data_IF_932096663594
#
_entry.id   IF_932096663594
#
_cell.length_a   1.000
_cell.length_b   1.000
_cell.length_c   1.000
_cell.angle_alpha   90.00
_cell.angle_beta   90.00
_cell.angle_gamma   90.00
#
_symmetry.space_group_name_H-M   'P 1'
#
loop_
_entity.id
_entity.type
_entity.pdbx_description
1 polymer ?
#
# COMPACT_ATOMS: atom_id res chain seq x y z
N UNK A 1 -59.82 -29.11 3.88
CA UNK A 1 -58.74 -28.44 3.56
C UNK A 1 -57.31 -28.70 2.49
N UNK A 2 -57.31 -29.00 1.81
CA UNK A 2 -58.05 -28.45 0.52
C UNK A 2 -56.85 -28.24 -0.59
N UNK A 3 -56.87 -28.97 -1.66
CA UNK A 3 -55.83 -28.84 -2.35
C UNK A 3 -55.65 -27.44 -3.42
N UNK A 4 -56.71 -26.71 -2.69
CA UNK A 4 -56.51 -25.03 -3.23
C UNK A 4 -55.07 -24.64 -2.75
N UNK A 5 -54.89 -24.91 -1.77
CA UNK A 5 -53.50 -24.40 -0.95
C UNK A 5 -52.75 -24.85 -1.23
N UNK A 6 -52.39 -26.11 -2.05
CA UNK A 6 -51.41 -26.55 -2.70
C UNK A 6 -50.96 -25.82 -3.92
N UNK A 7 -52.56 -25.44 -4.45
CA UNK A 7 -52.26 -25.02 -5.68
C UNK A 7 -52.16 -23.12 -5.76
N UNK A 8 -52.00 -22.51 -4.50
CA UNK A 8 -51.54 -21.48 -4.38
C UNK A 8 -50.30 -21.20 -4.09
N UNK A 9 -49.44 -22.31 -4.03
CA UNK A 9 -47.90 -22.90 -3.43
C UNK A 9 -46.90 -22.77 -4.98
N UNK A 10 -47.75 -23.14 -5.67
CA UNK A 10 -47.59 -23.88 -7.32
C UNK A 10 -47.17 -22.66 -8.16
N UNK A 11 -47.91 -21.62 -7.42
CA UNK A 11 -47.83 -20.35 -8.45
C UNK A 11 -46.27 -19.93 -8.98
N UNK A 12 -45.43 -19.90 -9.60
CA UNK A 12 -44.39 -19.14 -10.27
C UNK A 12 -44.69 -17.45 -9.71
N UNK A 13 -44.32 -17.17 -8.50
CA UNK A 13 -43.35 -15.54 -8.18
C UNK A 13 -42.92 -15.09 -9.17
N UNK A 14 -42.72 -15.11 -10.27
CA UNK A 14 -42.51 -14.20 -11.12
C UNK A 14 -42.35 -14.26 -12.51
N UNK A 15 -43.44 -13.69 -13.25
CA UNK A 15 -43.33 -13.73 -14.40
C UNK A 15 -42.07 -12.90 -14.79
N UNK A 16 -40.48 -13.10 -15.18
CA UNK A 16 -39.73 -12.26 -15.59
C UNK A 16 -40.24 -11.72 -17.15
N UNK A 17 -40.92 -11.28 -16.64
CA UNK A 17 -41.02 -9.56 -17.99
C UNK A 17 -39.85 -9.32 -18.26
N UNK A 18 -38.88 -10.16 -19.45
CA UNK A 18 -38.32 -9.61 -19.98
C UNK A 18 -38.90 -8.74 -20.89
N UNK A 19 -39.13 -7.23 -20.21
CA UNK A 19 -39.43 -5.69 -21.13
C UNK A 19 -38.09 -6.56 -22.06
N UNK A 20 -38.96 -6.38 -23.86
CA UNK A 20 -37.28 -6.43 -24.46
C UNK A 20 -36.90 -5.00 -24.57
N UNK A 21 -35.71 -5.13 -24.06
CA UNK A 21 -35.08 -3.52 -23.58
C UNK A 21 -35.16 -2.81 -25.16
N UNK A 22 -35.59 -1.76 -24.80
CA UNK A 22 -36.10 -1.04 -25.82
C UNK A 22 -35.01 -0.41 -27.02
N UNK A 23 -35.32 -0.45 -28.29
CA UNK A 23 -34.47 -0.29 -29.52
C UNK A 23 -33.31 1.03 -28.93
N UNK A 24 -33.21 2.16 -28.64
CA UNK A 24 -33.08 3.21 -27.78
C UNK A 24 -31.68 2.66 -26.66
N UNK A 25 -32.17 2.20 -25.99
CA UNK A 25 -31.57 1.52 -24.89
C UNK A 25 -30.48 0.62 -24.97
N UNK A 26 -30.67 -0.47 -26.27
CA UNK A 26 -29.82 -0.88 -26.50
C UNK A 26 -28.90 -0.84 -27.83
N UNK A 27 -29.31 0.31 -28.57
CA UNK A 27 -28.15 1.18 -29.12
C UNK A 27 -27.09 1.98 -28.38
N UNK A 28 -27.52 2.19 -27.43
CA UNK A 28 -27.04 3.28 -26.31
C UNK A 28 -26.12 2.32 -25.69
N UNK A 29 -26.48 1.29 -25.18
CA UNK A 29 -25.97 0.14 -24.34
C UNK A 29 -24.88 -0.03 -25.79
N UNK A 30 -24.90 -0.45 -26.58
CA UNK A 30 -23.70 -0.97 -27.76
C UNK A 30 -22.88 0.10 -27.89
N UNK A 31 -23.35 1.36 -28.27
CA UNK A 31 -22.16 2.98 -28.36
C UNK A 31 -21.56 2.87 -26.96
N UNK A 32 -22.00 3.03 -25.94
CA UNK A 32 -21.45 3.01 -24.77
C UNK A 32 -20.04 1.82 -24.73
N UNK A 33 -20.12 0.67 -24.78
CA UNK A 33 -19.41 -0.24 -25.27
C UNK A 33 -18.24 0.06 -26.11
N UNK A 34 -18.67 0.22 -27.18
CA UNK A 34 -17.21 0.94 -28.08
C UNK A 34 -16.65 1.89 -28.02
N UNK A 35 -17.46 2.93 -27.23
CA UNK A 35 -16.66 3.75 -26.77
C UNK A 35 -15.62 3.63 -25.44
N UNK A 36 -15.84 2.90 -24.91
CA UNK A 36 -15.07 2.23 -23.25
C UNK A 36 -14.48 1.32 -24.21
N UNK A 37 -14.58 0.56 -25.23
CA UNK A 37 -13.64 -0.46 -25.74
C UNK A 37 -12.16 0.22 -26.13
N UNK A 38 -12.95 1.94 -26.77
CA UNK A 38 -12.08 2.26 -27.90
C UNK A 38 -10.93 3.14 -26.91
N UNK A 39 -11.54 3.34 -26.09
CA UNK A 39 -11.27 4.12 -24.75
C UNK A 39 -9.76 3.58 -24.09
N UNK A 40 -10.20 1.97 -24.16
CA UNK A 40 -9.66 0.82 -23.02
C UNK A 40 -8.19 0.91 -24.39
N UNK A 41 -8.96 0.63 -25.72
CA UNK A 41 -7.40 0.16 -27.01
C UNK A 41 -6.60 1.49 -26.61
N UNK A 42 -6.99 2.49 -26.74
CA UNK A 42 -6.09 3.65 -26.85
C UNK A 42 -5.31 4.03 -25.77
N UNK A 43 -5.70 3.55 -24.42
CA UNK A 43 -5.13 3.66 -23.11
C UNK A 43 -3.62 2.76 -22.77
N UNK A 44 -3.71 1.26 -23.92
CA UNK A 44 -2.84 0.33 -24.11
C UNK A 44 -2.05 0.75 -24.82
N UNK A 45 -2.40 1.43 -25.89
CA UNK A 45 -0.90 1.75 -26.58
C UNK A 45 0.15 2.87 -26.08
N UNK A 46 0.08 3.68 -25.30
CA UNK A 46 1.22 4.56 -24.64
C UNK A 46 2.20 2.29 -23.56
N UNK A 47 0.66 2.17 -22.73
CA UNK A 47 1.42 1.22 -22.20
C UNK A 47 2.18 0.02 -22.66
N UNK A 48 1.96 -0.34 -23.93
CA UNK A 48 2.57 -1.32 -25.20
C UNK A 48 3.88 -0.39 -25.19
N UNK A 49 3.79 0.69 -25.44
CA UNK A 49 4.70 1.33 -26.16
C UNK A 49 5.80 1.42 -24.68
N UNK A 50 5.39 2.21 -23.27
CA UNK A 50 6.68 2.28 -22.53
C UNK A 50 7.26 0.34 -22.51
N UNK A 51 6.44 -0.55 -22.10
CA UNK A 51 6.69 -1.95 -22.16
C UNK A 51 8.40 -2.30 -23.01
N UNK A 52 7.45 -2.23 -24.32
CA UNK A 52 8.38 -2.42 -25.37
C UNK A 52 9.98 -1.59 -25.05
N UNK A 53 9.63 0.03 -24.94
CA UNK A 53 10.82 0.49 -24.67
C UNK A 53 11.58 0.40 -23.60
N UNK A 54 11.29 -0.40 -22.22
CA UNK A 54 11.57 -0.79 -21.38
C UNK A 54 12.31 -2.37 -21.21
N UNK A 55 11.97 -3.20 -22.15
CA UNK A 55 12.13 -4.17 -22.62
C UNK A 55 13.54 -4.15 -23.52
N UNK A 56 13.48 -3.44 -24.74
CA UNK A 56 14.66 -2.90 -25.98
C UNK A 56 15.76 -3.02 -25.25
N UNK A 57 15.27 -1.34 -24.56
CA UNK A 57 16.40 -0.54 -23.49
C UNK A 57 17.18 -0.83 -22.49
N UNK A 58 16.18 -1.74 -21.62
CA UNK A 58 16.46 -3.15 -20.74
C UNK A 58 17.22 -4.34 -20.21
N UNK A 59 17.27 -4.80 -21.82
CA UNK A 59 17.82 -6.09 -21.88
C UNK A 59 19.48 -5.69 -22.07
N UNK A 60 19.87 -5.04 -22.53
CA UNK A 60 21.37 -4.90 -22.34
C UNK A 60 22.06 -4.59 -21.06
N UNK A 61 21.25 -3.97 -20.61
CA UNK A 61 21.66 -3.86 -18.65
C UNK A 61 21.89 -5.09 -18.49
N UNK A 62 20.46 -5.75 -18.26
CA UNK A 62 20.44 -7.04 -17.76
C UNK A 62 21.79 -8.06 -17.93
N UNK A 63 22.03 -8.33 -18.91
CA UNK A 63 22.69 -9.32 -19.34
C UNK A 63 24.26 -8.82 -18.88
N UNK A 64 24.30 -7.80 -18.82
CA UNK A 64 25.96 -7.32 -18.21
C UNK A 64 25.65 -7.55 -16.53
N UNK A 65 26.79 -8.51 -15.57
CA UNK A 65 27.36 -8.81 -14.15
C UNK A 65 27.49 -7.66 -13.74
N UNK A 66 27.79 -6.40 -14.37
CA UNK A 66 28.90 -5.19 -14.26
C UNK A 66 27.36 -4.28 -13.76
N UNK A 67 26.19 -4.30 -14.67
CA UNK A 67 24.88 -3.38 -13.49
C UNK A 67 24.58 -3.62 -12.92
N UNK A 68 24.96 -4.87 -11.92
CA UNK A 68 24.73 -5.51 -10.58
C UNK A 68 25.45 -4.49 -9.38
N UNK A 69 26.29 -4.65 -9.80
CA UNK A 69 27.83 -4.29 -8.99
C UNK A 69 28.24 -2.89 -9.27
N UNK A 70 28.37 -1.93 -10.22
CA UNK A 70 28.87 -0.72 -9.99
C UNK A 70 27.53 0.17 -9.58
N UNK A 71 28.70 0.90 -8.84
CA UNK A 71 28.09 2.16 -8.46
C UNK A 71 27.83 3.25 -9.38
N UNK A 72 26.47 4.28 -9.31
CA UNK A 72 26.18 5.67 -9.66
C UNK A 72 26.69 6.62 -9.34
N UNK A 73 27.41 6.50 -8.09
CA UNK A 73 28.25 7.57 -7.82
C UNK A 73 28.84 8.29 -8.28
N UNK A 74 28.70 10.07 -8.49
CA UNK A 74 29.28 10.92 -9.41
C UNK A 74 28.71 10.60 -10.72
N UNK A 75 27.81 10.07 -11.28
CA UNK A 75 27.86 10.14 -12.73
C UNK A 75 26.33 11.02 -12.70
N UNK A 76 26.74 12.06 -14.18
CA UNK A 76 25.42 12.70 -14.55
C UNK A 76 25.12 12.55 -15.24
N UNK A 77 23.58 13.22 -15.45
CA UNK A 77 22.51 12.82 -16.69
C UNK A 77 23.09 12.99 -17.99
N UNK A 78 24.19 13.03 -18.20
CA UNK A 78 24.67 13.26 -19.42
C UNK A 78 26.87 11.97 -19.35
N UNK A 79 26.51 11.77 -18.66
CA UNK A 79 27.63 10.43 -19.26
C UNK A 79 27.30 8.87 -18.84
N UNK A 80 27.46 8.23 -20.05
CA UNK A 80 26.77 6.81 -20.09
C UNK A 80 27.70 6.10 -19.33
N UNK A 81 27.30 5.86 -18.52
CA UNK A 81 27.76 4.67 -17.25
C UNK A 81 26.95 4.37 -15.72
N UNK A 82 27.65 3.38 -14.71
CA UNK A 82 26.81 3.07 -13.75
C UNK A 82 26.25 1.83 -13.42
N UNK A 83 25.82 1.13 -12.64
CA UNK A 83 25.04 0.43 -12.36
C UNK A 83 23.91 0.71 -11.15
N UNK A 84 22.80 -0.47 -11.04
CA UNK A 84 21.69 -0.45 -10.52
C UNK A 84 22.44 -0.53 -8.73
N UNK A 85 23.58 -1.03 -8.32
CA UNK A 85 23.59 -0.97 -6.94
C UNK A 85 23.60 -0.23 -6.42
N UNK A 86 24.13 1.23 -6.16
CA UNK A 86 23.41 2.31 -5.66
C UNK A 86 22.19 2.51 -5.30
N UNK A 87 20.95 2.42 -6.29
CA UNK A 87 19.77 2.96 -6.17
C UNK A 87 19.00 1.18 -5.07
N UNK A 88 19.01 0.18 -5.57
CA UNK A 88 19.33 -0.85 -5.19
C UNK A 88 19.52 -0.89 -3.58
N UNK A 89 20.40 -0.22 -3.13
CA UNK A 89 21.15 -0.56 -1.73
C UNK A 89 20.40 1.27 -1.15
N UNK A 90 20.13 2.42 -2.07
CA UNK A 90 19.89 3.70 -1.08
C UNK A 90 18.11 3.08 -1.05
N UNK A 91 17.06 2.47 -1.74
CA UNK A 91 16.14 2.85 -1.66
C UNK A 91 15.82 1.46 -0.14
N UNK A 92 16.76 0.33 -0.28
CA UNK A 92 16.41 -0.31 1.29
C UNK A 92 17.14 0.29 2.23
N UNK A 93 17.78 0.96 2.11
CA UNK A 93 18.34 1.75 3.15
C UNK A 93 16.87 2.88 3.80
N UNK A 94 16.05 3.61 2.56
CA UNK A 94 15.48 4.33 3.14
C UNK A 94 14.05 3.81 4.01
N UNK A 95 13.47 2.22 3.23
CA UNK A 95 12.74 1.80 3.29
C UNK A 95 12.92 1.19 4.93
N UNK A 96 14.56 1.02 4.96
CA UNK A 96 14.50 0.88 6.51
C UNK A 96 13.89 1.61 7.75
N UNK A 97 14.71 2.48 6.92
CA UNK A 97 14.77 4.16 7.89
C UNK A 97 13.23 4.60 8.15
N UNK A 98 12.51 4.58 7.29
CA UNK A 98 11.59 4.34 7.04
C UNK A 98 10.08 4.05 7.68
N UNK A 99 10.43 2.33 8.02
CA UNK A 99 9.81 1.60 8.80
C UNK A 99 10.23 1.45 9.98
N UNK A 100 11.44 1.63 10.50
CA UNK A 100 11.75 1.84 12.32
C UNK A 100 11.20 3.33 12.53
N UNK A 101 11.21 4.22 12.08
CA UNK A 101 10.41 5.23 12.25
C UNK A 101 8.77 5.08 12.26
N UNK A 102 8.25 4.99 11.32
CA UNK A 102 6.92 5.04 10.87
C UNK A 102 6.21 4.01 11.93
N UNK A 103 6.94 2.70 11.74
CA UNK A 103 5.79 1.72 12.52
C UNK A 103 5.51 2.12 14.03
N UNK A 104 6.42 2.12 14.70
CA UNK A 104 6.21 2.53 16.26
C UNK A 104 5.49 3.72 15.95
N UNK A 105 5.48 4.81 15.59
CA UNK A 105 4.99 6.01 15.58
C UNK A 105 3.59 5.65 15.45
N UNK A 106 3.07 5.13 14.24
CA UNK A 106 1.28 4.51 13.38
C UNK A 106 1.10 4.06 14.29
N UNK A 107 1.55 2.96 14.82
CA UNK A 107 1.27 1.66 15.83
C UNK A 107 0.79 2.56 17.31
N UNK A 108 1.60 3.25 17.66
CA UNK A 108 1.11 3.85 19.32
C UNK A 108 -0.28 5.21 18.74
N UNK A 109 -0.20 5.58 17.57
CA UNK A 109 -0.81 6.76 17.35
C UNK A 109 -2.37 5.86 17.04
N UNK A 110 -2.38 4.59 16.23
CA UNK A 110 -3.65 4.04 16.09
C UNK A 110 -4.09 3.43 17.27
N UNK A 111 -2.86 2.81 18.52
CA UNK A 111 -3.77 2.03 19.94
C UNK A 111 -4.28 3.19 20.30
N UNK A 112 -3.50 4.60 20.47
CA UNK A 112 -4.41 5.44 21.09
C UNK A 112 -5.82 6.02 20.44
N UNK A 113 -6.32 6.25 19.32
CA UNK A 113 -7.12 6.05 18.95
C UNK A 113 -7.96 5.14 19.26
N UNK A 114 -7.98 3.86 19.01
CA UNK A 114 -9.02 2.73 19.10
C UNK A 114 -9.77 2.36 21.17
N UNK A 115 -8.55 2.87 21.72
CA UNK A 115 -8.85 2.55 23.05
C UNK A 115 -8.93 3.76 23.62
N UNK A 116 -8.53 4.73 23.53
CA UNK A 116 -8.58 5.67 24.54
C UNK A 116 -9.26 7.32 23.42
N UNK A 117 -9.51 6.80 22.26
CA UNK A 117 -9.98 7.81 21.41
C UNK A 117 -11.24 8.53 20.99
N UNK A 118 -12.10 6.88 21.41
CA UNK A 118 -13.41 6.78 21.19
C UNK A 118 -14.29 7.93 22.50
N UNK A 119 -14.49 9.22 21.21
CA UNK A 119 -14.82 10.28 21.45
C UNK A 119 -14.55 11.31 22.16
N UNK A 120 -13.35 11.59 22.56
CA UNK A 120 -12.21 12.70 23.29
C UNK A 120 -12.02 13.41 22.25
N UNK A 121 -11.72 14.86 22.41
CA UNK A 121 -11.72 15.58 21.30
C UNK A 121 -10.42 15.54 20.97
N UNK A 122 -9.50 15.24 21.43
CA UNK A 122 -8.23 14.59 20.95
C UNK A 122 -7.62 13.28 20.17
N UNK A 123 -9.07 12.56 19.94
CA UNK A 123 -9.04 11.24 19.06
C UNK A 123 -9.58 12.29 17.91
N UNK A 124 -10.88 12.70 17.89
CA UNK A 124 -10.99 13.61 17.00
C UNK A 124 -10.49 14.65 15.80
N UNK A 125 -9.23 15.50 16.29
CA UNK A 125 -8.66 15.94 16.11
C UNK A 125 -7.29 14.95 15.53
N UNK A 126 -6.83 14.26 16.03
CA UNK A 126 -5.65 13.26 16.04
C UNK A 126 -6.13 12.88 14.01
N UNK A 127 -7.68 11.91 13.80
CA UNK A 127 -8.21 11.72 13.16
C UNK A 127 -8.45 12.64 11.91
N UNK A 128 -8.52 13.67 12.14
CA UNK A 128 -8.78 14.84 11.04
C UNK A 128 -7.26 15.32 10.46
N UNK A 129 -6.96 15.32 11.27
CA UNK A 129 -5.17 15.46 11.27
C UNK A 129 -4.68 14.80 10.21
N UNK A 130 -4.74 12.99 10.16
CA UNK A 130 -4.46 12.06 9.55
C UNK A 130 -5.23 12.22 8.85
N UNK A 131 -6.83 11.83 8.28
CA UNK A 131 -7.32 12.50 7.03
C UNK A 131 -6.85 14.02 6.01
N UNK A 132 -6.50 15.00 6.40
CA UNK A 132 -5.92 15.52 5.79
C UNK A 132 -4.48 15.61 5.21
N UNK A 133 -3.68 14.68 6.00
CA UNK A 133 -2.50 13.78 5.63
C UNK A 133 -2.72 13.23 4.84
N UNK A 134 -3.75 12.25 4.96
CA UNK A 134 -4.17 11.31 3.07
C UNK A 134 -4.68 11.88 2.05
N UNK A 135 -5.27 13.68 2.28
CA UNK A 135 -5.57 14.26 1.29
C UNK A 135 -4.32 14.82 0.31
N UNK A 136 -3.56 15.30 1.10
CA UNK A 136 -2.23 15.96 0.60
C UNK A 136 -1.87 14.67 -0.50
N UNK A 137 -1.65 15.01 -1.68
CA UNK A 137 -0.74 14.36 -2.94
C UNK A 137 0.73 14.27 -2.42
N UNK A 138 1.19 13.20 -2.64
CA UNK A 138 2.21 12.46 -2.52
C UNK A 138 3.81 13.55 -2.85
N UNK A 139 3.49 14.04 -4.10
CA UNK A 139 4.26 15.14 -4.48
C UNK A 139 4.47 16.30 -3.15
N UNK A 140 3.27 17.12 -3.36
CA UNK A 140 3.43 18.21 -2.32
C UNK A 140 4.16 17.83 -0.89
N UNK A 141 4.14 16.37 -0.26
CA UNK A 141 4.86 16.01 1.12
C UNK A 141 6.11 15.73 0.34
N UNK A 142 6.91 15.59 -0.85
CA UNK A 142 7.78 15.33 -0.64
C UNK A 142 8.56 16.91 -1.35
N UNK A 143 7.90 17.72 -2.21
CA UNK A 143 8.43 18.88 -1.94
C UNK A 143 8.44 19.86 -0.72
N UNK A 144 7.65 19.51 0.15
CA UNK A 144 7.74 20.34 1.48
C UNK A 144 9.08 20.03 2.17
N UNK A 145 9.17 18.24 2.50
CA UNK A 145 10.50 18.19 3.46
C UNK A 145 11.67 18.28 2.72
N UNK A 146 11.56 18.58 1.02
CA UNK A 146 12.35 19.07 0.30
C UNK A 146 13.12 20.41 0.49
N UNK A 147 12.40 21.20 0.60
CA UNK A 147 12.17 22.66 0.92
C UNK A 147 12.70 23.45 2.61
N UNK A 148 12.31 22.20 3.52
CA UNK A 148 12.46 22.34 5.05
C UNK A 148 14.25 21.88 5.11
N UNK A 149 14.30 20.88 4.20
CA UNK A 149 15.53 20.14 4.81
C UNK A 149 16.59 21.07 4.11
N UNK A 150 16.40 21.19 2.76
CA UNK A 150 17.58 22.11 1.91
C UNK A 150 17.38 23.50 1.94
N UNK A 151 16.27 23.80 1.61
CA UNK A 151 16.12 25.38 1.67
C UNK A 151 15.90 25.98 2.86
N UNK A 152 15.49 25.79 4.05
CA UNK A 152 15.76 26.17 5.12
C UNK A 152 16.64 25.59 6.35
N UNK A 153 16.96 24.38 6.06
CA UNK A 153 18.06 24.05 7.28
C UNK A 153 19.62 24.58 6.45
N UNK A 154 19.61 24.31 4.85
CA UNK A 154 20.85 24.57 4.41
C UNK A 154 21.71 23.35 4.37
N UNK A 155 21.00 22.33 4.63
CA UNK A 155 21.88 21.00 4.62
C UNK A 155 22.09 20.25 3.19
N UNK A 156 22.87 19.71 3.16
CA UNK A 156 23.26 18.69 2.09
C UNK A 156 22.28 18.04 1.33
N UNK A 157 21.73 17.28 0.11
CA UNK A 157 21.15 16.68 -0.20
C UNK A 157 21.19 15.08 0.16
N UNK A 158 21.08 14.81 0.67
CA UNK A 158 21.11 13.44 1.52
C UNK A 158 19.74 12.80 0.80
N UNK A 159 20.32 11.02 1.59
CA UNK A 159 19.13 10.17 1.34
C UNK A 159 18.59 10.02 2.30
N UNK A 160 18.40 10.68 3.96
CA UNK A 160 18.08 10.74 5.15
C UNK A 160 16.33 12.04 4.67
N UNK A 161 16.70 12.57 4.02
CA UNK A 161 15.63 13.51 3.34
C UNK A 161 14.51 13.20 2.93
N UNK A 162 14.77 12.05 1.94
CA UNK A 162 14.19 11.43 1.14
C UNK A 162 12.79 10.26 2.47
N UNK A 163 14.37 9.70 3.28
CA UNK A 163 13.04 9.19 4.05
C UNK A 163 12.11 9.66 4.80
N UNK A 164 12.82 11.03 5.72
CA UNK A 164 11.62 11.82 6.14
C UNK A 164 10.41 11.59 5.52
N UNK A 165 10.30 12.24 4.23
CA UNK A 165 9.44 12.58 3.26
C UNK A 165 8.56 10.87 3.14
N UNK A 166 9.07 10.12 3.03
CA UNK A 166 8.83 8.64 2.83
C UNK A 166 7.73 8.10 4.79
N UNK A 167 8.70 8.77 5.15
CA UNK A 167 7.73 8.41 6.66
C UNK A 167 6.45 9.29 7.28
N UNK A 168 6.82 10.90 6.33
CA UNK A 168 5.61 11.44 6.37
C UNK A 168 4.34 10.68 5.55
N UNK A 169 4.70 10.14 4.41
CA UNK A 169 3.53 9.50 3.84
C UNK A 169 3.04 8.36 4.13
N UNK A 170 3.98 7.53 4.91
CA UNK A 170 3.85 6.52 5.49
C UNK A 170 2.87 5.85 6.89
N UNK A 171 3.12 7.14 7.67
CA UNK A 171 2.83 6.85 8.97
C UNK A 171 0.73 7.07 8.60
N UNK A 172 -0.05 8.12 7.80
CA UNK A 172 -1.57 8.01 7.73
C UNK A 172 -1.94 6.35 7.51
N UNK A 173 -0.99 5.93 6.33
CA UNK A 173 -1.26 4.13 6.24
C UNK A 173 -1.46 3.71 6.90
N UNK A 174 -0.61 3.66 7.75
CA UNK A 174 0.74 2.60 8.92
C UNK A 174 -1.26 3.08 10.15
N UNK A 175 -1.11 4.41 10.58
CA UNK A 175 -2.32 4.43 11.12
C UNK A 175 -3.79 4.04 11.17
N UNK A 176 -3.89 4.22 9.82
CA UNK A 176 -5.67 3.69 9.48
C UNK A 176 -5.74 2.25 9.32
N UNK A 177 -5.04 1.58 8.74
CA UNK A 177 -4.81 0.37 8.92
C UNK A 177 -4.77 -0.67 9.79
N UNK A 178 -3.86 0.14 10.69
CA UNK A 178 -3.87 -0.49 12.14
C UNK A 178 -5.05 -0.08 12.73
N UNK A 179 -5.39 0.54 12.54
CA UNK A 179 -6.94 1.32 13.91
C UNK A 179 -7.92 0.10 13.10
N UNK A 180 -8.17 0.05 11.76
CA UNK A 180 -9.10 -1.01 11.06
C UNK A 180 -9.23 -2.53 11.68
N UNK A 181 -7.63 -2.67 11.53
CA UNK A 181 -7.21 -4.13 12.26
C UNK A 181 -7.93 -4.10 13.82
N UNK A 182 -7.60 -3.31 14.61
CA UNK A 182 -7.82 -2.84 16.11
C UNK A 182 -9.11 -2.89 16.62
N UNK A 183 -9.99 -2.45 15.30
CA UNK A 183 -11.70 -2.18 15.46
C UNK A 183 -12.27 -3.91 15.34
N UNK A 184 -11.63 -4.65 14.32
CA UNK A 184 -12.05 -6.42 13.78
C UNK A 184 -12.01 -7.06 15.75
N UNK A 185 -11.20 -6.75 16.60
CA UNK A 185 -11.27 -7.31 17.59
C UNK A 185 -12.60 -7.10 18.15
N UNK A 186 -13.36 -7.92 18.91
CA UNK A 186 -14.97 -8.80 19.60
C UNK A 186 -14.59 -7.90 21.11
N UNK A 187 -15.73 -6.88 21.64
CA UNK A 187 -15.54 -5.98 22.81
C UNK A 187 -15.21 -6.76 23.84
N UNK A 188 -15.70 -8.50 23.57
CA UNK A 188 -16.47 -9.09 24.65
C UNK A 188 -14.76 -9.81 24.98
N UNK A 189 -13.93 -9.80 24.41
CA UNK A 189 -12.72 -10.83 24.57
C UNK A 189 -11.74 -9.49 25.68
N UNK A 190 -12.09 -7.99 25.02
CA UNK A 190 -11.48 -7.38 25.92
C UNK A 190 -12.26 -7.00 27.62
N UNK A 191 -13.63 -7.02 27.64
CA UNK A 191 -14.18 -6.51 28.60
C UNK A 191 -13.66 -8.74 29.58
N UNK A 192 -13.22 -9.48 28.97
CA UNK A 192 -13.05 -11.02 29.96
C UNK A 192 -11.63 -10.76 30.02
N UNK A 193 -10.71 -10.22 29.44
CA UNK A 193 -9.51 -9.73 29.42
C UNK A 193 -9.14 -9.00 30.68
N UNK A 194 -10.02 -7.71 31.06
CA UNK A 194 -9.77 -6.73 31.91
C UNK A 194 -10.79 -7.49 33.49
N UNK A 195 -11.93 -8.15 33.47
CA UNK A 195 -12.24 -9.05 34.58
C UNK A 195 -11.02 -10.19 35.16
N UNK A 196 -10.01 -10.49 33.97
CA UNK A 196 -8.83 -11.23 34.37
C UNK A 196 -7.81 -10.16 35.39
N UNK A 197 -7.84 -9.33 35.44
CA UNK A 197 -6.98 -8.11 36.07
C UNK A 197 -5.74 -7.89 35.10
N UNK A 198 -5.73 -8.23 33.77
CA UNK A 198 -4.80 -8.69 32.70
C UNK A 198 -4.84 -6.62 32.84
N UNK A 199 -3.50 -5.94 32.30
CA UNK A 199 -3.27 -4.53 32.58
C UNK A 199 -3.47 -3.75 31.06
N UNK A 200 -4.11 -3.37 30.52
CA UNK A 200 -4.75 -2.90 29.22
C UNK A 200 -3.59 -3.03 28.08
N UNK A 201 -2.55 -2.71 28.49
CA UNK A 201 -1.12 -2.50 27.57
C UNK A 201 -1.04 -3.81 27.17
N UNK A 202 -0.55 -5.09 28.10
CA UNK A 202 -0.44 -6.14 27.50
C UNK A 202 -1.55 -6.20 26.75
N UNK A 203 -2.61 -6.73 27.01
CA UNK A 203 -3.92 -6.65 25.42
C UNK A 203 -3.41 -6.56 24.67
N UNK A 204 -3.05 -5.18 24.42
CA UNK A 204 -2.95 -4.57 23.09
C UNK A 204 -1.58 -4.86 22.66
N UNK A 205 -0.11 -4.69 23.26
CA UNK A 205 0.73 -5.45 22.69
C UNK A 205 0.78 -6.89 22.00
N UNK A 206 0.03 -7.75 23.00
CA UNK A 206 -0.31 -8.94 22.23
C UNK A 206 -0.94 -9.22 20.90
N UNK A 207 -2.10 -8.16 20.79
CA UNK A 207 -2.69 -7.97 19.08
C UNK A 207 -2.13 -7.04 18.51
N UNK A 208 -0.96 -6.35 18.81
CA UNK A 208 -0.01 -5.19 17.82
C UNK A 208 0.64 -6.33 17.24
N UNK A 209 1.90 -6.98 18.12
CA UNK A 209 2.91 -7.47 17.94
C UNK A 209 2.44 -8.31 16.55
N UNK A 210 1.63 -9.22 16.13
CA UNK A 210 1.51 -9.61 14.73
C UNK A 210 1.26 -8.95 13.87
N UNK A 211 1.46 -7.55 13.42
CA UNK A 211 1.24 -6.51 12.34
C UNK A 211 2.97 -6.12 11.80
N UNK A 212 3.74 -5.71 13.34
CA UNK A 212 5.13 -5.38 12.31
C UNK A 212 5.43 -6.27 11.61
N UNK A 213 5.85 -7.44 12.18
CA UNK A 213 6.38 -8.60 11.18
C UNK A 213 6.03 -8.53 9.91
N UNK A 214 4.93 -7.93 8.94
CA UNK A 214 3.85 -7.69 7.95
C UNK A 214 5.40 -7.10 6.83
N UNK A 215 5.48 -5.73 7.84
CA UNK A 215 6.39 -4.66 7.04
C UNK A 215 8.00 -4.87 7.37
N UNK A 216 7.84 -5.38 8.07
CA UNK A 216 9.72 -5.54 8.69
C UNK A 216 10.16 -7.10 7.94
N UNK A 217 9.39 -7.93 7.57
CA UNK A 217 9.98 -9.60 7.10
C UNK A 217 10.38 -9.13 5.99
N UNK A 218 9.71 -8.27 4.71
CA UNK A 218 10.47 -8.72 3.55
C UNK A 218 11.50 -7.55 3.45
N UNK A 219 11.26 -6.46 4.40
CA UNK A 219 12.78 -5.72 4.41
C UNK A 219 13.84 -5.84 5.20
N UNK A 220 13.74 -6.61 5.69
CA UNK A 220 14.85 -8.18 7.01
C UNK A 220 15.23 -8.85 6.34
N UNK A 221 14.19 -9.82 5.07
CA UNK A 221 14.72 -10.99 3.95
C UNK A 221 15.32 -10.15 3.06
N UNK A 222 14.97 -9.18 2.51
CA UNK A 222 15.67 -8.59 1.56
C UNK A 222 17.16 -8.64 1.56
N UNK A 223 17.11 -7.19 2.84
CA UNK A 223 18.90 -7.27 3.53
C UNK A 223 19.42 -8.56 3.61
N UNK A 224 18.96 -9.64 4.72
CA UNK A 224 19.63 -10.42 4.45
C UNK A 224 20.02 -11.24 3.26
N UNK A 225 19.33 -10.92 2.01
CA UNK A 225 19.86 -11.63 0.97
C UNK A 225 20.88 -11.13 -0.02
N UNK A 226 20.39 -9.84 0.08
CA UNK A 226 22.12 -8.72 -0.03
C UNK A 226 23.38 -8.97 -0.06
N UNK A 227 23.67 -9.76 1.41
CA UNK A 227 24.91 -9.89 1.76
C UNK A 227 25.31 -10.94 1.11
N UNK A 228 24.42 -11.58 0.43
CA UNK A 228 24.79 -13.05 -0.28
C UNK A 228 25.04 -12.76 -2.13
N UNK A 229 26.57 -12.84 -2.55
CA UNK A 229 26.35 -11.99 -3.85
C UNK A 229 26.21 -13.46 -4.84
N UNK A 230 25.08 -14.16 -4.21
CA UNK A 230 24.69 -15.56 -5.31
C UNK A 230 23.25 -16.10 -5.51
N UNK A 231 22.32 -15.20 -5.17
CA UNK A 231 21.03 -15.44 -5.60
C UNK A 231 20.18 -14.59 -6.72
N UNK A 232 19.59 -15.22 -7.66
CA UNK A 232 19.24 -14.07 -8.88
C UNK A 232 17.79 -14.40 -8.45
N UNK A 233 17.21 -13.93 -9.32
CA UNK A 233 15.58 -13.32 -9.55
C UNK A 233 14.21 -14.03 -9.03
N UNK A 234 14.27 -15.39 -9.02
CA UNK A 234 13.44 -16.48 -9.31
C UNK A 234 13.11 -16.13 -7.49
N UNK A 235 12.94 -16.03 -6.44
CA UNK A 235 12.75 -16.13 -5.38
C UNK A 235 11.56 -14.78 -4.73
N UNK A 236 11.72 -13.62 -5.83
CA UNK A 236 10.51 -12.63 -5.59
C UNK A 236 9.16 -12.78 -5.94
N UNK A 237 9.21 -13.55 -6.32
CA UNK A 237 7.63 -13.74 -6.94
C UNK A 237 7.01 -14.88 -5.87
N UNK A 238 7.58 -15.28 -4.84
CA UNK A 238 6.98 -16.24 -3.76
C UNK A 238 6.37 -15.72 -2.84
N UNK A 239 6.53 -14.15 -2.26
CA UNK A 239 5.98 -13.21 -1.57
C UNK A 239 4.66 -12.84 -1.38
N UNK A 240 4.12 -13.05 -2.39
CA UNK A 240 2.76 -12.55 -2.41
C UNK A 240 1.89 -14.10 -2.18
N UNK A 241 2.43 -14.73 -1.66
CA UNK A 241 1.52 -16.02 -1.54
C UNK A 241 1.06 -16.12 0.05
N UNK A 242 1.24 -15.33 1.28
CA UNK A 242 1.29 -15.12 2.69
C UNK A 242 -0.21 -14.64 2.74
N UNK A 243 -0.75 -14.50 2.31
CA UNK A 243 -2.27 -13.77 2.30
C UNK A 243 -3.94 -14.22 1.74
N UNK A 244 -3.58 -15.64 1.65
CA UNK A 244 -4.66 -16.17 1.28
C UNK A 244 -4.60 -17.78 2.21
N UNK A 245 -5.21 -17.79 3.21
CA UNK A 245 -5.68 -19.09 4.13
C UNK A 245 -6.30 -18.93 5.45
#
# INVERSE_FOLDING_TARGET
>A
MNAKMAAMLERPVKHQSFEGVGFRRKATNWVATVLVSLSVLVALIPLVWVLYSVVTKGYEALTSADWFTNSQSGMTAFEAGGGAYHAIVGTVLQALVCAVISIPIGVMVAVYLVEYGGGTRLGKVTTFMVDILTGVPSIVAALFIYALWVATLGFQRTGFAVSLSLVLLMIPVIVRSTEEMLRIVPMDLREASYALGIPKWKTIVRIVIPTAPRVLYPTLLLWLNLGSPRLGVSRWVRVDGVCTG
#
